data_IF_551192149142
#
_entry.id   IF_551192149142
#
_cell.length_a   1.000
_cell.length_b   1.000
_cell.length_c   1.000
_cell.angle_alpha   90.00
_cell.angle_beta   90.00
_cell.angle_gamma   90.00
#
_symmetry.space_group_name_H-M   'P 1'
#
loop_
_entity.id
_entity.type
_entity.pdbx_description
1 polymer ?
#
# COMPACT_ATOMS: atom_id res chain seq x y z
N UNK A 1 25.56 -2.10 10.64
CA UNK A 1 24.46 -1.69 10.11
C UNK A 1 23.88 -3.28 9.12
N UNK A 2 22.42 -3.44 9.49
CA UNK A 2 21.86 -4.51 9.22
C UNK A 2 20.79 -3.94 8.33
N UNK A 3 21.66 -4.56 7.18
CA UNK A 3 20.22 -4.12 5.60
C UNK A 3 18.96 -4.35 6.31
N UNK A 4 18.15 -3.55 6.41
CA UNK A 4 16.53 -3.40 6.22
C UNK A 4 16.29 -4.89 5.40
N UNK A 5 15.29 -5.97 5.82
CA UNK A 5 15.29 -6.86 4.84
C UNK A 5 14.45 -6.57 3.71
N UNK A 6 14.62 -6.58 2.54
CA UNK A 6 14.13 -5.89 1.34
C UNK A 6 12.25 -6.36 1.49
N UNK A 7 12.11 -7.14 2.10
CA UNK A 7 10.70 -7.77 1.90
C UNK A 7 10.12 -7.00 3.00
N UNK A 8 10.04 -6.05 3.79
CA UNK A 8 8.83 -5.52 4.72
C UNK A 8 8.40 -3.95 4.22
N UNK A 9 7.37 -4.53 4.09
CA UNK A 9 6.03 -3.45 4.00
C UNK A 9 6.09 -2.26 4.84
N UNK A 10 6.38 -1.39 5.52
CA UNK A 10 5.73 -0.37 6.42
C UNK A 10 4.06 -0.35 5.97
N UNK A 11 3.42 -0.71 7.55
CA UNK A 11 1.62 0.02 7.49
C UNK A 11 1.26 0.39 8.57
N UNK A 12 0.90 1.67 8.04
CA UNK A 12 0.13 2.83 8.90
C UNK A 12 -1.07 3.13 8.83
N UNK A 13 -1.72 2.43 9.98
CA UNK A 13 -2.94 2.65 10.29
C UNK A 13 -2.84 3.69 11.51
N UNK A 14 -4.50 4.63 11.49
CA UNK A 14 -4.38 5.29 12.36
C UNK A 14 -5.63 6.07 12.03
N UNK A 15 -6.48 6.75 12.91
CA UNK A 15 -7.41 7.53 12.94
C UNK A 15 -7.48 9.15 11.82
N UNK A 16 -8.49 9.47 10.83
CA UNK A 16 -8.46 10.11 9.82
C UNK A 16 -8.30 11.30 10.58
N UNK A 17 -7.38 12.36 9.57
CA UNK A 17 -6.90 13.48 10.27
C UNK A 17 -5.53 13.36 11.11
N UNK A 18 -4.72 11.82 11.97
CA UNK A 18 -4.02 12.02 12.77
C UNK A 18 -2.39 12.69 11.58
N UNK A 19 -2.41 12.87 10.72
CA UNK A 19 -1.45 13.24 10.12
C UNK A 19 -0.48 12.59 9.71
N UNK A 20 -0.99 11.14 9.37
CA UNK A 20 -0.14 9.85 8.43
C UNK A 20 0.21 10.36 7.43
N UNK A 21 -0.46 11.37 6.56
CA UNK A 21 -0.35 11.72 4.92
C UNK A 21 0.86 13.24 4.83
N UNK A 22 0.39 13.72 6.10
CA UNK A 22 1.24 15.06 6.41
C UNK A 22 2.95 15.02 6.54
N UNK A 23 3.09 13.68 7.28
CA UNK A 23 4.68 13.13 7.70
C UNK A 23 5.10 12.73 6.38
N UNK A 24 4.48 11.98 5.64
CA UNK A 24 5.01 11.95 4.66
C UNK A 24 5.14 13.29 3.23
N UNK A 25 4.26 14.04 3.17
CA UNK A 25 4.51 15.20 2.28
C UNK A 25 5.59 15.79 2.91
N UNK A 26 5.80 15.62 4.50
CA UNK A 26 6.62 16.94 4.19
C UNK A 26 7.86 15.97 4.30
N UNK A 27 8.40 15.11 4.50
CA UNK A 27 9.52 13.83 4.19
C UNK A 27 10.06 14.57 2.35
N UNK A 28 8.61 14.35 1.45
CA UNK A 28 8.70 14.39 0.16
C UNK A 28 9.33 15.59 0.22
N UNK A 29 9.19 16.94 0.67
CA UNK A 29 9.18 17.93 0.11
C UNK A 29 11.05 17.97 0.49
N UNK A 30 11.88 17.41 1.06
CA UNK A 30 13.00 17.29 1.44
C UNK A 30 14.06 16.05 1.21
N UNK A 31 13.52 14.89 0.23
CA UNK A 31 13.65 13.60 -0.28
C UNK A 31 12.52 13.14 -1.57
N UNK A 32 13.84 13.53 -2.63
CA UNK A 32 12.68 13.57 -4.35
C UNK A 32 12.51 12.00 -4.12
N UNK A 33 13.38 11.16 -3.59
CA UNK A 33 13.34 9.63 -3.91
C UNK A 33 11.71 8.99 -3.01
N UNK A 34 10.63 10.39 -2.85
CA UNK A 34 9.47 9.16 -1.73
C UNK A 34 8.51 10.43 -2.63
N UNK A 35 7.55 9.09 -3.26
CA UNK A 35 6.76 9.14 -4.38
C UNK A 35 5.42 9.20 -3.20
N UNK A 36 3.78 10.00 -3.25
CA UNK A 36 3.36 9.93 -2.91
C UNK A 36 2.20 9.58 -3.87
N UNK A 37 0.99 8.70 -3.88
CA UNK A 37 0.20 8.45 -4.59
C UNK A 37 -1.32 8.32 -3.95
N UNK A 38 -2.34 8.23 -4.46
CA UNK A 38 -3.58 8.03 -3.59
C UNK A 38 -4.19 6.98 -4.63
N UNK A 39 -4.33 5.85 -3.34
CA UNK A 39 -4.58 4.70 -3.94
C UNK A 39 -6.27 4.55 -3.85
N UNK A 40 -6.99 5.34 -4.10
CA UNK A 40 -8.34 5.05 -4.90
C UNK A 40 -8.03 5.88 -6.43
N UNK A 41 -7.26 6.43 -6.48
CA UNK A 41 -6.94 6.53 -8.55
C UNK A 41 -6.31 5.59 -9.09
N UNK A 42 -5.81 4.51 -8.21
CA UNK A 42 -5.10 3.76 -9.44
C UNK A 42 -5.73 2.78 -9.43
N UNK A 43 -5.48 2.43 -10.99
CA UNK A 43 -6.51 1.56 -11.50
C UNK A 43 -5.41 0.12 -12.05
N UNK A 44 -5.98 -0.68 -12.08
CA UNK A 44 -5.20 -2.47 -12.99
C UNK A 44 -5.03 -1.84 -14.71
N UNK A 45 -3.49 -2.31 -14.79
CA UNK A 45 -3.58 -2.51 -15.98
C UNK A 45 -4.72 -3.36 -16.76
N UNK A 46 -4.85 -2.50 -18.03
CA UNK A 46 -5.93 -3.30 -18.90
C UNK A 46 -7.19 -2.68 -18.57
N UNK A 47 -7.21 -1.63 -17.29
CA UNK A 47 -8.58 -1.22 -17.17
C UNK A 47 -8.72 0.40 -17.54
N UNK A 48 -10.24 0.73 -18.12
CA UNK A 48 -9.99 2.44 -17.80
C UNK A 48 -10.01 3.07 -16.34
N UNK A 49 -9.04 3.73 -16.75
CA UNK A 49 -8.75 4.31 -15.47
C UNK A 49 -7.49 5.18 -15.88
N UNK A 50 -7.38 6.55 -15.13
CA UNK A 50 -6.34 7.72 -15.33
C UNK A 50 -5.04 7.38 -15.06
N UNK A 51 -5.14 6.92 -13.79
CA UNK A 51 -3.40 6.32 -13.44
C UNK A 51 -3.46 4.88 -13.14
N UNK A 52 -2.40 4.22 -13.57
CA UNK A 52 -2.00 2.64 -13.24
C UNK A 52 -0.68 2.47 -12.71
N UNK A 53 -0.82 1.33 -12.06
CA UNK A 53 0.35 1.48 -10.81
C UNK A 53 1.80 1.57 -11.47
N UNK A 54 1.69 0.74 -13.33
CA UNK A 54 2.96 1.41 -13.65
C UNK A 54 3.20 2.88 -13.82
N UNK A 55 2.39 3.51 -13.97
CA UNK A 55 2.48 5.31 -14.65
C UNK A 55 3.41 5.74 -13.39
N UNK A 56 3.58 4.71 -11.86
CA UNK A 56 4.25 5.42 -10.70
C UNK A 56 6.39 5.56 -10.98
N UNK A 57 5.98 4.63 -12.24
CA UNK A 57 7.86 4.38 -12.01
C UNK A 57 7.69 5.10 -13.67
N UNK A 58 6.50 5.22 -14.61
CA UNK A 58 7.05 5.53 -16.13
C UNK A 58 7.28 7.39 -15.57
N UNK A 59 6.53 7.97 -15.02
CA UNK A 59 6.77 9.59 -14.90
C UNK A 59 8.00 9.33 -14.11
N UNK A 60 8.97 8.84 -13.54
CA UNK A 60 9.90 9.18 -12.91
C UNK A 60 10.96 8.83 -13.52
N UNK A 61 12.08 9.63 -13.53
CA UNK A 61 13.44 9.97 -14.12
C UNK A 61 14.36 8.38 -13.77
N UNK A 62 14.92 7.40 -14.77
CA UNK A 62 15.70 6.70 -14.46
C UNK A 62 16.02 6.21 -13.33
N UNK A 63 17.00 7.26 -13.43
CA UNK A 63 17.85 6.84 -11.62
C UNK A 63 17.23 7.17 -10.73
N UNK A 64 15.91 7.81 -10.32
CA UNK A 64 15.25 8.09 -9.56
C UNK A 64 14.55 6.58 -9.00
N UNK A 65 14.31 5.51 -10.53
CA UNK A 65 13.62 3.97 -9.91
C UNK A 65 14.18 3.02 -9.70
N UNK A 66 15.21 3.62 -8.97
CA UNK A 66 16.49 2.13 -8.86
C UNK A 66 16.04 2.71 -6.54
N UNK A 67 15.65 3.39 -6.20
CA UNK A 67 15.82 3.48 -5.05
C UNK A 67 14.47 4.43 -4.78
N UNK A 68 13.29 4.10 -4.56
CA UNK A 68 12.13 4.83 -4.04
C UNK A 68 11.72 4.35 -3.29
N UNK A 69 10.81 5.44 -1.80
CA UNK A 69 9.60 4.78 -1.19
C UNK A 69 8.55 4.97 -1.98
N UNK A 70 7.14 4.44 -2.42
CA UNK A 70 6.01 4.51 -2.48
C UNK A 70 5.20 4.17 -1.48
N UNK A 71 4.60 5.74 -1.31
CA UNK A 71 3.29 6.02 -0.25
C UNK A 71 1.94 5.84 -0.70
N UNK A 72 1.30 4.43 -0.31
CA UNK A 72 -0.14 4.63 -0.74
C UNK A 72 -0.60 5.10 -0.02
N UNK A 73 -1.23 6.15 -0.09
CA UNK A 73 -2.41 7.35 0.33
C UNK A 73 -3.96 6.34 0.34
N UNK A 74 -4.88 6.51 1.35
CA UNK A 74 -5.91 5.81 1.40
C UNK A 74 -6.00 4.12 0.56
N UNK A 75 -4.93 3.33 1.18
CA UNK A 75 -4.88 1.89 1.03
C UNK A 75 -6.02 1.13 1.50
N UNK A 76 -6.71 1.47 2.42
CA UNK A 76 -7.43 0.69 2.84
C UNK A 76 -8.85 1.03 1.95
N UNK A 77 -9.45 1.76 1.32
CA UNK A 77 -10.28 2.31 0.10
C UNK A 77 -9.94 1.54 -0.92
N UNK A 78 -8.54 1.36 -1.37
CA UNK A 78 -7.50 0.74 -2.32
C UNK A 78 -7.88 -0.91 -2.35
N UNK A 79 -7.81 -1.15 -0.95
CA UNK A 79 -8.31 -2.79 -0.89
C UNK A 79 -9.50 -3.47 -0.14
N UNK A 80 -10.42 -2.46 -0.20
CA UNK A 80 -11.93 -2.61 -0.25
C UNK A 80 -12.16 -3.41 -1.55
N UNK A 81 -13.22 -4.51 -1.58
CA UNK A 81 -13.13 -5.24 -2.52
C UNK A 81 -14.23 -4.22 -3.23
N UNK A 82 -13.95 -4.41 -3.91
CA UNK A 82 -14.41 -3.25 -5.78
C UNK A 82 -14.85 -4.62 -6.94
N UNK A 83 -15.96 -5.00 -6.84
CA UNK A 83 -17.02 -6.19 -7.68
C UNK A 83 -17.56 -5.34 -8.87
N UNK A 84 -17.26 -5.19 -10.10
CA UNK A 84 -17.23 -5.13 -11.41
C UNK A 84 -18.75 -5.77 -11.65
N UNK A 85 -19.58 -5.73 -13.10
CA UNK A 85 -20.83 -5.69 -13.22
C UNK A 85 -20.47 -7.64 -13.90
N UNK A 86 -19.24 -7.86 -14.13
CA UNK A 86 -18.88 -9.07 -14.49
C UNK A 86 -18.62 -10.22 -13.17
N UNK A 87 -18.45 -9.65 -12.20
CA UNK A 87 -18.12 -10.47 -10.81
C UNK A 87 -16.46 -10.50 -10.56
N UNK A 88 -16.04 -9.85 -11.73
CA UNK A 88 -14.71 -9.28 -10.98
C UNK A 88 -14.43 -8.38 -10.17
N UNK A 89 -13.18 -8.63 -8.75
CA UNK A 89 -12.87 -8.06 -7.79
C UNK A 89 -11.55 -7.41 -8.63
N UNK A 90 -11.89 -6.01 -8.49
CA UNK A 90 -10.53 -5.17 -9.37
C UNK A 90 -9.50 -4.87 -8.22
N UNK A 91 -9.93 -4.63 -6.91
CA UNK A 91 -8.89 -4.79 -5.53
C UNK A 91 -7.90 -5.79 -5.37
N UNK A 92 -8.64 -7.43 -5.75
CA UNK A 92 -7.95 -8.06 -5.81
C UNK A 92 -6.68 -8.23 -7.47
N UNK A 93 -6.89 -7.73 -8.32
CA UNK A 93 -6.10 -7.34 -9.46
C UNK A 93 -5.11 -6.50 -9.21
N UNK A 94 -5.07 -4.98 -8.44
CA UNK A 94 -4.58 -4.23 -8.19
C UNK A 94 -3.39 -4.57 -6.72
N UNK A 95 -3.78 -5.67 -6.07
CA UNK A 95 -2.88 -6.11 -5.21
C UNK A 95 -1.62 -6.67 -5.67
N UNK A 96 -2.73 -7.74 -6.79
CA UNK A 96 -1.53 -8.59 -7.50
C UNK A 96 -0.29 -7.68 -8.36
N UNK A 97 -0.24 -6.79 -8.76
CA UNK A 97 0.54 -5.87 -9.43
C UNK A 97 1.59 -5.10 -8.07
N UNK A 98 0.58 -4.97 -7.10
CA UNK A 98 1.66 -4.62 -6.13
C UNK A 98 2.39 -6.08 -5.55
N UNK A 99 2.04 -7.35 -5.45
CA UNK A 99 2.91 -8.46 -4.71
C UNK A 99 4.14 -8.45 -5.79
N UNK A 100 4.10 -7.96 -6.83
CA UNK A 100 4.91 -8.53 -8.26
C UNK A 100 6.20 -7.63 -7.69
N UNK A 101 5.67 -6.33 -7.28
CA UNK A 101 6.89 -4.98 -7.05
C UNK A 101 7.48 -5.41 -5.36
N UNK A 102 6.56 -5.98 -4.86
CA UNK A 102 6.93 -5.87 -3.25
C UNK A 102 7.58 -7.19 -3.41
N UNK A 103 7.48 -8.11 -4.29
CA UNK A 103 8.80 -9.68 -4.44
C UNK A 103 9.51 -9.05 -4.86
N UNK A 104 9.91 -8.01 -5.48
CA UNK A 104 11.79 -7.54 -5.77
C UNK A 104 11.91 -7.99 -7.14
N UNK A 105 11.05 -8.24 -7.91
CA UNK A 105 11.31 -8.86 -9.17
C UNK A 105 11.71 -7.70 -10.45
N UNK A 106 12.22 -8.04 -11.18
CA UNK A 106 12.52 -7.49 -12.30
C UNK A 106 11.24 -7.56 -13.16
N UNK A 107 10.50 -6.22 -13.12
CA UNK A 107 9.26 -5.65 -13.69
C UNK A 107 9.32 -5.10 -15.05
N UNK A 108 8.86 -5.84 -15.86
CA UNK A 108 8.92 -4.55 -17.41
C UNK A 108 7.51 -4.16 -17.81
N UNK A 109 7.29 -2.42 -18.08
CA UNK A 109 6.30 -1.64 -17.91
C UNK A 109 6.96 -1.30 -19.55
N UNK A 110 5.56 -1.43 -20.14
CA UNK A 110 5.45 -0.90 -21.77
C UNK A 110 4.79 0.32 -21.54
N UNK A 111 5.21 1.68 -22.40
CA UNK A 111 4.56 2.90 -22.55
C UNK A 111 3.50 2.87 -23.67
N UNK A 112 2.40 2.10 -24.05
CA UNK A 112 1.91 2.32 -25.24
C UNK A 112 1.33 3.93 -26.28
N UNK A 113 1.47 4.95 -24.71
CA UNK A 113 1.02 6.32 -25.30
C UNK A 113 1.54 6.54 -26.66
N UNK A 114 2.60 5.82 -27.22
CA UNK A 114 3.32 5.94 -27.59
C UNK A 114 3.72 5.18 -29.36
N UNK A 115 2.50 4.59 -29.67
CA UNK A 115 2.40 3.07 -30.90
C UNK A 115 3.62 3.34 -31.88
N UNK A 116 4.09 4.47 -32.53
CA UNK A 116 5.54 4.61 -33.22
C UNK A 116 6.76 3.89 -32.08
N UNK A 117 6.90 4.17 -31.26
CA UNK A 117 8.13 4.22 -30.38
C UNK A 117 7.61 3.50 -28.30
N UNK A 118 6.84 2.59 -28.68
CA UNK A 118 6.54 2.14 -27.07
C UNK A 118 8.13 2.31 -26.36
N UNK A 119 8.10 3.02 -25.66
CA UNK A 119 8.63 3.24 -24.53
C UNK A 119 8.69 2.01 -23.14
N UNK A 120 9.88 1.04 -23.49
CA UNK A 120 9.72 -0.05 -22.19
C UNK A 120 11.22 0.49 -21.45
N UNK A 121 10.42 0.56 -19.70
CA UNK A 121 11.04 0.66 -18.31
C UNK A 121 11.29 -0.83 -17.86
N UNK A 122 12.54 -1.00 -17.96
CA UNK A 122 12.77 -1.91 -16.84
C UNK A 122 12.93 -1.43 -15.27
N UNK A 123 12.53 -2.21 -14.77
CA UNK A 123 12.80 -1.67 -13.21
C UNK A 123 12.97 -2.70 -12.18
N UNK A 124 14.28 -2.22 -11.37
CA UNK A 124 14.53 -3.57 -10.60
C UNK A 124 13.76 -3.16 -9.39
N UNK A 125 12.61 -3.84 -8.48
CA UNK A 125 12.16 -3.42 -7.54
C UNK A 125 12.49 -3.95 -6.32
N UNK A 126 14.00 -4.18 -6.01
CA UNK A 126 14.40 -4.69 -4.77
C UNK A 126 15.14 -3.62 -4.19
N UNK A 127 15.05 -2.32 -4.37
CA UNK A 127 15.33 -1.31 -4.06
C UNK A 127 13.97 -0.39 -4.05
N UNK A 128 12.78 -0.94 -3.98
CA UNK A 128 11.59 0.07 -3.97
C UNK A 128 10.63 -0.44 -2.60
N UNK A 129 10.74 0.48 -2.11
CA UNK A 129 9.79 0.08 -0.52
C UNK A 129 8.61 0.74 -0.59
N UNK A 130 7.32 0.08 -0.51
CA UNK A 130 6.00 0.42 -0.25
C UNK A 130 5.61 0.82 0.53
N UNK A 131 4.98 1.76 1.30
CA UNK A 131 3.82 2.38 2.35
C UNK A 131 2.60 2.22 2.59
N UNK A 132 2.23 1.36 3.07
CA UNK A 132 0.14 1.61 2.73
C UNK A 132 -0.11 2.39 4.16
N UNK A 133 -0.88 3.76 4.18
CA UNK A 133 -1.35 4.20 5.14
C UNK A 133 -3.14 4.61 4.38
N UNK A 134 -3.43 4.16 5.47
CA UNK A 134 -5.19 4.22 5.75
C UNK A 134 -5.58 4.40 7.03
N UNK A 135 -7.14 4.66 7.19
CA UNK A 135 -7.60 4.70 8.09
C UNK A 135 -7.67 3.10 8.96
N UNK A 136 -8.03 2.26 7.80
CA UNK A 136 -8.32 0.74 8.27
C UNK A 136 -9.49 0.91 9.53
N UNK A 137 -10.75 1.62 9.07
CA UNK A 137 -11.37 1.66 10.52
C UNK A 137 -11.80 0.37 10.56
N UNK A 138 -12.34 -0.86 9.98
CA UNK A 138 -12.69 -2.10 10.67
C UNK A 138 -12.20 -2.90 11.54
N UNK A 139 -10.31 -2.84 10.63
CA UNK A 139 -8.97 -3.21 11.60
C UNK A 139 -9.30 -3.14 12.85
N UNK A 140 -9.58 -1.72 13.22
CA UNK A 140 -9.22 -0.91 14.40
C UNK A 140 -10.35 -1.18 15.24
N UNK A 141 -11.64 -1.28 14.91
CA UNK A 141 -13.13 -1.24 15.36
C UNK A 141 -12.92 -2.85 16.12
N UNK A 142 -12.48 -4.12 15.39
CA UNK A 142 -12.45 -5.07 16.48
C UNK A 142 -11.24 -5.22 17.02
N UNK A 143 -10.33 -4.33 17.15
CA UNK A 143 -9.51 -4.63 17.86
C UNK A 143 -9.97 -4.18 19.36
N UNK A 144 -10.98 -2.81 19.08
CA UNK A 144 -11.98 -1.99 20.45
C UNK A 144 -12.29 -3.59 21.21
N UNK A 145 -13.24 -4.07 20.02
CA UNK A 145 -13.92 -5.11 20.63
C UNK A 145 -13.71 -6.13 21.06
N UNK A 146 -12.50 -6.90 21.02
CA UNK A 146 -12.02 -7.77 21.69
C UNK A 146 -11.04 -7.19 23.00
N UNK A 147 -10.60 -6.18 23.20
CA UNK A 147 -10.02 -5.68 24.15
C UNK A 147 -11.46 -5.31 25.26
N UNK A 148 -12.43 -5.13 24.85
CA UNK A 148 -13.51 -4.81 25.64
C UNK A 148 -14.25 -5.94 26.38
N UNK A 149 -13.80 -7.18 25.56
CA UNK A 149 -14.72 -8.60 26.35
C UNK A 149 -13.79 -9.48 26.97
N UNK A 150 -12.26 -8.90 27.39
CA UNK A 150 -11.71 -9.58 27.87
C UNK A 150 -11.67 -8.78 29.51
N UNK A 151 -12.70 -7.90 29.93
CA UNK A 151 -12.71 -7.15 31.28
C UNK A 151 -13.51 -6.72 31.66
N UNK A 152 -14.41 -7.25 32.49
CA UNK A 152 -14.96 -6.80 33.36
C UNK A 152 -14.03 -6.01 34.96
N UNK A 153 -13.82 -4.70 34.29
CA UNK A 153 -13.06 -4.42 35.30
C UNK A 153 -13.00 -2.20 34.80
N UNK A 154 -13.69 -1.52 35.48
CA UNK A 154 -13.69 -0.05 35.16
C UNK A 154 -12.59 0.21 35.59
N UNK A 155 -11.49 0.53 34.83
CA UNK A 155 -10.70 1.22 35.01
C UNK A 155 -10.24 2.06 33.79
N UNK A 156 -11.07 3.41 33.64
CA UNK A 156 -10.07 4.25 32.46
C UNK A 156 -8.57 4.48 32.44
N UNK A 157 -7.84 3.14 31.62
CA UNK A 157 -6.43 3.21 31.77
C UNK A 157 -6.50 3.49 30.04
N UNK A 158 -6.20 4.45 29.17
CA UNK A 158 -6.10 4.32 27.68
C UNK A 158 -4.99 2.88 27.08
N UNK A 159 -6.83 2.22 26.43
CA UNK A 159 -6.52 1.08 26.00
C UNK A 159 -5.39 0.96 24.80
N UNK A 160 -4.27 -0.16 25.77
CA UNK A 160 -2.82 0.21 25.28
C UNK A 160 -2.91 -0.55 23.84
N UNK A 161 -2.78 0.56 22.66
CA UNK A 161 -3.25 0.69 21.48
C UNK A 161 -2.09 -0.37 20.45
N UNK A 162 -1.31 -1.28 21.74
CA UNK A 162 0.05 -1.49 21.31
C UNK A 162 -0.67 -3.34 21.53
N UNK A 163 -1.79 -3.52 21.16
CA UNK A 163 -2.14 -5.32 20.39
C UNK A 163 -1.40 -5.08 19.21
N UNK A 164 -0.57 -6.07 19.00
CA UNK A 164 0.05 -5.77 17.27
C UNK A 164 -1.16 -6.65 16.52
N UNK A 165 -1.38 -5.63 15.32
CA UNK A 165 -1.79 -6.08 14.41
C UNK A 165 -1.37 -7.39 13.69
N UNK A 166 -2.01 -8.56 13.66
CA UNK A 166 -1.61 -9.82 12.89
C UNK A 166 -1.87 -10.14 11.75
N UNK A 167 -1.37 -10.81 11.08
CA UNK A 167 -1.50 -10.80 9.15
C UNK A 167 -2.92 -11.83 9.36
N UNK A 168 -3.37 -12.18 10.05
CA UNK A 168 -4.77 -12.51 10.17
C UNK A 168 -6.07 -11.50 9.80
N UNK A 169 -5.74 -10.50 11.43
CA UNK A 169 -6.38 -8.94 11.07
C UNK A 169 -6.51 -8.46 9.60
N UNK A 170 -4.94 -8.21 9.01
CA UNK A 170 -4.91 -7.92 8.01
C UNK A 170 -5.98 -8.30 6.80
N UNK A 171 -5.95 -9.71 7.05
CA UNK A 171 -6.46 -10.22 5.84
C UNK A 171 -7.81 -10.41 5.99
N UNK A 172 -8.70 -10.59 7.30
CA UNK A 172 -10.37 -10.28 7.44
C UNK A 172 -10.63 -9.24 7.17
N UNK A 173 -9.98 -7.68 8.07
CA UNK A 173 -10.52 -6.61 8.05
C UNK A 173 -9.78 -5.64 7.48
N UNK A 174 -8.63 -5.62 7.01
CA UNK A 174 -8.19 -5.13 6.27
C UNK A 174 -8.26 -5.15 4.44
N UNK A 175 -9.32 -6.63 3.96
CA UNK A 175 -8.85 -6.65 2.72
C UNK A 175 -7.48 -6.83 2.12
N UNK A 176 -6.71 -7.47 2.75
CA UNK A 176 -5.32 -7.60 2.18
C UNK A 176 -5.25 -8.95 2.11
N UNK A 177 -4.84 -9.16 0.87
CA UNK A 177 -4.14 -10.66 0.50
C UNK A 177 -3.28 -10.95 1.42
N UNK A 178 -3.30 -12.47 1.87
CA UNK A 178 -2.36 -13.23 2.77
C UNK A 178 -1.24 -13.08 2.15
N UNK A 179 -0.95 -12.79 1.06
CA UNK A 179 0.85 -13.02 0.05
C UNK A 179 1.27 -11.80 0.70
N UNK A 180 0.34 -10.21 0.63
CA UNK A 180 0.67 -9.11 1.16
C UNK A 180 0.67 -9.11 2.73
N UNK A 181 -0.41 -9.51 3.23
CA UNK A 181 0.04 -9.54 4.85
C UNK A 181 1.10 -10.21 5.37
N UNK A 182 1.45 -11.18 5.04
CA UNK A 182 2.56 -11.62 5.54
C UNK A 182 4.36 -11.23 5.13
N UNK A 183 3.78 -9.91 4.24
CA UNK A 183 5.15 -9.16 4.36
C UNK A 183 5.12 -7.85 4.84
N UNK A 184 4.26 -7.70 5.60
CA UNK A 184 3.53 -6.25 6.45
C UNK A 184 4.53 -6.01 7.91
N UNK A 185 5.19 -5.82 8.22
CA UNK A 185 5.56 -5.02 9.25
C UNK A 185 4.73 -4.36 10.47
#
# INVERSE_FOLDING_TARGET
GSCADPDIVPFNAGDPGCGKTEIWRTLQKKFSFIKIINGPQLSCDGWKGSYHVKDIFLEEKPQMREHMIVVVDEADKLFEPMVGSGGTDFSRSIQNEFLKLIDGDQVTFVNEDNRKDPQTAKIDCRNISFVFCGSFEMLRNNKEDRSSAIGFSSSTETADLTSEVTEEDLVLYGHIRREIAGRID
#
